data_IF_609442828061
#
_entry.id   IF_609442828061
#
_cell.length_a   1.000
_cell.length_b   1.000
_cell.length_c   1.000
_cell.angle_alpha   90.00
_cell.angle_beta   90.00
_cell.angle_gamma   90.00
#
_symmetry.space_group_name_H-M   'P 1'
#
loop_
_entity.id
_entity.type
_entity.pdbx_description
1 polymer ?
#
# COMPACT_ATOMS: atom_id res chain seq x y z
N UNK A 1 -7.96 9.43 -13.90
CA UNK A 1 -8.17 7.98 -14.30
C UNK A 1 -9.36 7.46 -14.13
N UNK A 2 -10.36 7.13 -15.31
CA UNK A 2 -11.99 6.29 -15.04
C UNK A 2 -10.76 5.05 -15.17
N UNK A 3 -11.30 4.52 -13.98
CA UNK A 3 -10.56 3.35 -13.57
C UNK A 3 -12.31 2.35 -14.14
N UNK A 4 -12.12 1.74 -15.52
CA UNK A 4 -13.56 1.34 -15.55
C UNK A 4 -13.79 -0.10 -14.36
N UNK A 5 -14.89 -0.35 -14.62
CA UNK A 5 -15.39 -1.12 -13.17
C UNK A 5 -15.54 -0.79 -11.79
N UNK A 6 -14.72 0.21 -11.30
CA UNK A 6 -14.83 0.72 -10.36
C UNK A 6 -16.40 2.08 -10.06
N UNK A 7 -16.89 1.67 -9.39
CA UNK A 7 -17.84 3.16 -8.59
C UNK A 7 -16.86 4.00 -8.10
N UNK A 8 -17.59 5.85 -8.34
CA UNK A 8 -17.08 6.71 -7.63
C UNK A 8 -17.38 6.53 -5.82
N UNK A 9 -18.17 6.09 -5.84
CA UNK A 9 -18.13 5.48 -3.80
C UNK A 9 -17.63 4.86 -3.47
N UNK A 10 -16.70 3.75 -4.16
CA UNK A 10 -15.85 3.02 -4.11
C UNK A 10 -14.40 3.42 -4.15
N UNK A 11 -14.07 4.27 -5.37
CA UNK A 11 -13.04 4.93 -5.48
C UNK A 11 -12.69 5.83 -4.25
N UNK A 12 -13.53 6.61 -3.57
CA UNK A 12 -12.83 7.53 -2.68
C UNK A 12 -12.67 6.23 -1.37
N UNK A 13 -13.19 5.04 -1.11
CA UNK A 13 -12.28 4.28 -0.56
C UNK A 13 -11.01 3.57 -0.63
N UNK A 14 -10.33 4.12 -2.02
CA UNK A 14 -9.23 4.01 -2.03
C UNK A 14 -8.27 4.49 -1.52
N UNK A 15 -7.63 4.04 -0.91
CA UNK A 15 -5.90 4.59 -0.27
C UNK A 15 -4.93 4.08 -1.10
N UNK A 16 -4.25 5.07 -1.80
CA UNK A 16 -2.60 4.70 -2.27
C UNK A 16 -1.37 5.05 -1.38
N UNK A 17 -0.74 4.11 -0.94
CA UNK A 17 0.49 4.71 0.06
C UNK A 17 1.52 4.19 -0.50
N UNK A 18 2.58 4.49 -0.96
CA UNK A 18 3.74 5.02 -1.58
C UNK A 18 5.00 3.76 -0.59
N UNK A 19 5.04 3.42 0.48
CA UNK A 19 6.28 2.51 1.06
C UNK A 19 5.13 1.59 2.47
N UNK A 20 5.74 0.82 2.93
CA UNK A 20 5.05 0.23 3.89
C UNK A 20 4.91 0.66 5.35
N UNK A 21 5.81 1.56 5.92
CA UNK A 21 5.65 2.30 6.41
C UNK A 21 4.38 3.37 6.74
N UNK A 22 4.01 3.80 5.54
CA UNK A 22 3.02 4.88 5.25
C UNK A 22 1.72 3.37 5.56
N UNK A 23 1.92 2.49 4.72
CA UNK A 23 0.83 1.34 5.29
C UNK A 23 0.65 1.14 6.76
N UNK A 24 1.83 1.17 7.21
CA UNK A 24 1.64 0.60 8.93
C UNK A 24 0.91 1.72 9.52
N UNK A 25 0.84 2.96 9.32
CA UNK A 25 0.14 4.09 9.89
C UNK A 25 -1.50 3.97 9.75
N UNK A 26 -1.40 3.29 8.53
CA UNK A 26 -3.55 3.17 8.16
C UNK A 26 -3.84 1.67 8.77
N UNK A 27 -2.93 0.65 8.97
CA UNK A 27 -3.29 -0.49 9.34
C UNK A 27 -2.58 -1.18 10.20
N UNK A 28 -2.94 -2.29 11.33
CA UNK A 28 -2.21 -3.17 11.51
C UNK A 28 -1.18 -4.06 10.60
N UNK A 29 0.26 -4.21 11.15
CA UNK A 29 0.90 -5.07 10.02
C UNK A 29 0.74 -6.74 10.19
N UNK A 30 1.01 -6.82 11.54
CA UNK A 30 0.92 -7.86 12.00
C UNK A 30 -0.04 -9.11 11.40
N UNK A 31 -1.27 -8.47 10.71
CA UNK A 31 -1.82 -9.55 10.16
C UNK A 31 -2.12 -9.55 8.76
N UNK A 32 -1.15 -8.63 8.38
CA UNK A 32 -0.87 -8.35 6.58
C UNK A 32 0.48 -9.79 6.12
N UNK A 33 -0.19 -10.29 5.30
CA UNK A 33 0.87 -11.45 4.91
C UNK A 33 1.77 -10.72 3.25
N UNK A 34 2.58 -9.71 3.93
CA UNK A 34 3.08 -9.43 2.30
C UNK A 34 4.57 -10.16 2.55
N UNK A 35 4.55 -10.32 0.76
CA UNK A 35 5.40 -11.26 0.21
C UNK A 35 6.58 -10.60 0.44
N UNK A 36 7.88 -11.61 0.55
CA UNK A 36 9.46 -10.76 1.39
C UNK A 36 10.15 -10.16 -0.53
N UNK A 37 9.90 -10.57 -1.54
CA UNK A 37 9.90 -9.73 -2.76
C UNK A 37 9.38 -8.11 -2.71
N UNK A 38 8.25 -7.83 -2.25
CA UNK A 38 7.52 -6.46 -1.86
C UNK A 38 8.61 -5.82 -0.97
N UNK A 39 8.72 -6.43 0.43
CA UNK A 39 9.54 -5.89 1.36
C UNK A 39 11.22 -5.66 0.93
N UNK A 40 11.64 -6.49 -0.24
CA UNK A 40 13.17 -6.01 -0.34
C UNK A 40 12.81 -5.10 -1.49
N UNK A 41 11.99 -5.06 -2.60
CA UNK A 41 11.93 -3.64 -3.01
C UNK A 41 11.63 -2.56 -2.36
N UNK A 42 10.68 -2.68 -1.58
CA UNK A 42 10.12 -1.23 -0.33
C UNK A 42 11.78 -0.79 -0.14
N UNK A 43 12.80 -1.85 0.27
CA UNK A 43 14.43 -1.43 1.12
C UNK A 43 14.87 -0.51 0.36
N UNK A 44 14.69 -1.03 -0.82
CA UNK A 44 15.84 -0.89 -2.21
C UNK A 44 15.37 0.55 -2.33
N UNK A 45 14.00 0.76 -2.72
CA UNK A 45 13.28 2.10 -3.04
C UNK A 45 13.70 3.02 -1.79
N UNK A 46 13.31 3.00 -0.68
CA UNK A 46 13.13 3.60 0.75
C UNK A 46 13.96 3.45 1.83
N UNK A 47 15.65 3.32 1.25
CA UNK A 47 16.64 3.13 2.59
C UNK A 47 16.30 3.38 3.35
N UNK A 48 16.35 5.02 3.97
CA UNK A 48 16.08 5.49 5.39
C UNK A 48 15.06 5.72 6.12
N UNK A 49 13.56 4.66 5.15
CA UNK A 49 12.33 4.63 5.88
C UNK A 49 12.32 3.74 7.32
#
# INVERSE_FOLDING_TARGET
>A
MTRPFISSKFSRKLKFVYSLKELSLLIPLDQVSIPDKVKQFDVDLFPDS
#
